data_IF_477135319721
#
_entry.id   IF_477135319721
#
_cell.length_a   1.000
_cell.length_b   1.000
_cell.length_c   1.000
_cell.angle_alpha   90.00
_cell.angle_beta   90.00
_cell.angle_gamma   90.00
#
_symmetry.space_group_name_H-M   'P 1'
#
loop_
_entity.id
_entity.type
_entity.pdbx_description
1 polymer ?
#
# COMPACT_ATOMS: atom_id res chain seq x y z
N UNK A 1 24.55 -59.72 -7.48
CA UNK A 1 23.80 -58.93 -7.04
C UNK A 1 23.80 -57.86 -5.75
N UNK A 2 24.35 -56.71 -6.43
CA UNK A 2 24.23 -55.38 -4.60
C UNK A 2 24.62 -54.04 -5.21
N UNK A 3 25.17 -53.83 -6.93
CA UNK A 3 25.16 -52.70 -7.24
C UNK A 3 24.27 -51.96 -6.96
N UNK A 4 22.91 -52.08 -7.93
CA UNK A 4 21.60 -51.48 -8.07
C UNK A 4 21.18 -49.98 -7.16
N UNK A 5 21.67 -50.80 -5.99
CA UNK A 5 20.83 -50.03 -4.63
C UNK A 5 21.31 -48.82 -4.27
N UNK A 6 23.11 -48.69 -4.23
CA UNK A 6 23.72 -47.57 -4.23
C UNK A 6 23.46 -46.42 -4.96
N UNK A 7 23.31 -46.75 -6.54
CA UNK A 7 23.37 -45.46 -7.45
C UNK A 7 21.95 -44.97 -7.41
N UNK A 8 21.28 -45.76 -7.01
CA UNK A 8 19.68 -45.55 -6.94
C UNK A 8 19.48 -44.01 -5.51
N UNK A 9 20.18 -44.80 -4.45
CA UNK A 9 20.31 -43.81 -3.39
C UNK A 9 20.54 -42.24 -3.56
N UNK A 10 22.18 -42.73 -3.84
CA UNK A 10 22.80 -41.40 -4.49
C UNK A 10 21.95 -40.33 -5.35
N UNK A 11 21.86 -40.55 -6.66
CA UNK A 11 20.38 -39.90 -7.22
C UNK A 11 19.02 -39.44 -6.61
N UNK A 12 18.57 -40.13 -5.60
CA UNK A 12 17.49 -39.14 -5.00
C UNK A 12 18.34 -38.59 -4.03
N UNK A 13 19.33 -38.79 -2.60
CA UNK A 13 19.95 -38.33 -2.26
C UNK A 13 20.28 -36.77 -3.21
N UNK A 14 20.82 -36.84 -4.30
CA UNK A 14 20.80 -35.22 -5.00
C UNK A 14 20.04 -34.61 -5.37
N UNK A 15 18.97 -35.49 -5.70
CA UNK A 15 17.45 -34.61 -5.82
C UNK A 15 17.05 -34.16 -5.08
N UNK A 16 17.11 -34.85 -3.78
CA UNK A 16 16.68 -34.19 -2.44
C UNK A 16 17.51 -32.94 -2.56
N UNK A 17 19.19 -32.88 -2.53
CA UNK A 17 19.78 -31.99 -1.85
C UNK A 17 19.58 -30.47 -3.27
N UNK A 18 19.16 -30.91 -4.58
CA UNK A 18 18.74 -30.24 -6.20
C UNK A 18 17.33 -29.71 -5.26
N UNK A 19 16.48 -29.99 -5.15
CA UNK A 19 14.92 -29.79 -4.59
C UNK A 19 14.94 -28.92 -3.15
N UNK A 20 15.75 -29.06 -2.29
CA UNK A 20 16.18 -28.48 -1.04
C UNK A 20 17.02 -26.75 -1.74
N UNK A 21 18.26 -26.90 -2.44
CA UNK A 21 18.24 -25.62 -3.09
C UNK A 21 17.46 -24.16 -3.66
N UNK A 22 16.22 -25.22 -4.20
CA UNK A 22 15.50 -24.21 -4.44
C UNK A 22 14.34 -23.51 -3.91
N UNK A 23 14.35 -23.98 -2.24
CA UNK A 23 13.81 -23.23 -1.67
C UNK A 23 14.10 -21.95 -1.03
N UNK A 24 15.26 -21.48 -1.90
CA UNK A 24 15.35 -19.93 -1.10
C UNK A 24 14.22 -18.87 -0.78
N UNK A 25 13.70 -19.12 0.24
CA UNK A 25 12.23 -18.00 0.05
C UNK A 25 12.96 -17.17 -0.35
N UNK A 26 12.28 -16.67 -1.37
CA UNK A 26 12.48 -15.19 -2.00
C UNK A 26 12.18 -13.86 -1.60
N UNK A 27 12.93 -13.63 -0.49
CA UNK A 27 12.67 -12.38 -0.44
C UNK A 27 11.96 -11.10 -1.12
N UNK A 28 10.83 -11.12 -0.09
CA UNK A 28 10.13 -10.03 -1.44
C UNK A 28 10.78 -8.62 -1.67
N UNK A 29 10.75 -7.95 -2.75
CA UNK A 29 11.56 -7.00 -2.79
C UNK A 29 11.11 -6.41 -2.07
N UNK A 30 12.98 -5.13 -0.98
CA UNK A 30 12.09 -4.14 -0.63
C UNK A 30 11.26 -3.28 -1.30
N UNK A 31 10.41 -2.42 -0.27
CA UNK A 31 9.81 -1.18 -0.84
C UNK A 31 10.94 -0.32 -1.57
N UNK A 32 10.10 0.51 -2.42
CA UNK A 32 11.18 1.76 -2.91
C UNK A 32 10.74 3.13 -1.96
N UNK A 33 11.96 3.38 -2.07
CA UNK A 33 11.99 4.84 -1.40
C UNK A 33 12.40 6.18 -1.98
N UNK A 34 11.63 6.73 -1.21
CA UNK A 34 11.25 8.10 -1.73
C UNK A 34 11.48 9.10 -0.77
N UNK A 35 12.00 10.05 -1.12
CA UNK A 35 12.46 11.39 -0.05
C UNK A 35 11.21 12.61 -0.51
N UNK A 36 10.64 12.95 1.01
CA UNK A 36 9.49 13.33 1.35
C UNK A 36 10.26 14.80 1.81
N UNK A 37 10.45 16.09 1.32
CA UNK A 37 11.48 17.13 1.36
C UNK A 37 9.72 18.27 2.52
N UNK A 38 10.56 18.19 3.89
CA UNK A 38 9.33 19.05 4.66
C UNK A 38 9.77 20.47 4.20
N UNK A 39 11.06 21.26 3.64
CA UNK A 39 10.78 22.94 2.68
C UNK A 39 9.82 22.58 2.17
N UNK A 40 9.09 22.23 1.53
CA UNK A 40 8.34 22.64 -0.22
C UNK A 40 7.01 22.24 1.04
N UNK A 41 6.07 23.38 0.18
CA UNK A 41 4.58 23.34 0.71
C UNK A 41 3.88 22.15 1.08
N UNK A 42 2.81 21.93 2.13
CA UNK A 42 2.49 20.69 2.39
C UNK A 42 1.78 19.78 1.21
N UNK A 43 1.19 20.65 0.37
CA UNK A 43 0.18 20.47 -0.76
C UNK A 43 1.02 19.41 -1.83
N UNK A 44 2.09 20.13 -1.73
CA UNK A 44 3.36 19.71 -3.16
C UNK A 44 4.29 18.43 -2.92
N UNK A 45 4.65 17.80 -1.23
CA UNK A 45 5.62 17.23 -0.81
C UNK A 45 5.09 15.46 -1.37
N UNK A 46 3.71 15.37 -1.29
CA UNK A 46 3.96 13.93 -1.43
C UNK A 46 3.71 13.42 -3.66
N UNK A 47 3.82 14.73 -4.29
CA UNK A 47 3.27 14.77 -5.85
C UNK A 47 4.73 14.23 -6.21
N UNK A 48 6.24 14.03 -5.86
CA UNK A 48 7.12 13.34 -6.51
C UNK A 48 7.10 12.03 -6.29
N UNK A 49 6.59 11.26 -4.64
CA UNK A 49 6.08 10.19 -5.01
C UNK A 49 5.07 9.33 -5.95
N UNK A 50 4.02 10.31 -5.79
CA UNK A 50 2.86 9.91 -6.45
C UNK A 50 3.28 9.39 -7.88
N UNK A 51 4.02 10.34 -8.39
CA UNK A 51 4.44 10.39 -10.04
C UNK A 51 4.78 8.72 -10.33
N UNK A 52 5.36 8.21 -9.25
CA UNK A 52 5.84 6.51 -9.66
C UNK A 52 4.95 5.94 -9.51
N UNK A 53 3.97 5.86 -9.46
CA UNK A 53 2.51 5.16 -9.70
C UNK A 53 1.49 5.45 -10.63
N UNK A 54 1.22 4.70 -11.24
CA UNK A 54 -0.06 4.38 -11.59
C UNK A 54 -1.51 4.86 -11.51
N UNK A 55 -1.72 6.05 -11.64
CA UNK A 55 -2.93 6.62 -11.00
C UNK A 55 -4.39 6.09 -11.58
N UNK A 56 -4.59 5.25 -12.34
CA UNK A 56 -5.62 4.79 -12.92
C UNK A 56 -5.47 3.68 -11.46
N UNK A 57 -4.83 2.80 -11.11
CA UNK A 57 -3.95 2.07 -10.31
C UNK A 57 -4.64 2.02 -8.85
N UNK A 58 -4.24 3.48 -8.09
CA UNK A 58 -4.31 3.93 -7.22
C UNK A 58 -5.49 4.47 -6.97
N UNK A 59 -6.33 5.38 -7.76
CA UNK A 59 -7.79 5.55 -7.92
C UNK A 59 -8.63 4.32 -7.07
N UNK A 60 -8.40 2.84 -7.71
CA UNK A 60 -9.37 1.92 -8.05
C UNK A 60 -9.03 1.20 -6.83
N UNK A 61 -7.66 1.50 -6.42
CA UNK A 61 -7.09 0.68 -4.74
C UNK A 61 -7.93 1.40 -3.87
N UNK A 62 -8.39 2.63 -4.00
CA UNK A 62 -8.71 3.33 -2.87
C UNK A 62 -9.90 3.51 -3.14
N UNK A 63 -10.36 3.48 -4.48
CA UNK A 63 -12.15 3.13 -4.14
C UNK A 63 -12.37 1.82 -3.56
N UNK A 64 -11.36 0.72 -3.57
CA UNK A 64 -11.76 -0.56 -3.24
C UNK A 64 -11.66 -1.23 -2.25
N UNK A 65 -10.25 -0.09 -1.22
CA UNK A 65 -10.55 0.08 0.38
C UNK A 65 -11.53 0.54 0.86
N UNK A 66 -11.82 1.81 0.65
CA UNK A 66 -12.67 2.80 0.86
C UNK A 66 -14.34 1.66 0.83
N UNK A 67 -14.93 0.89 -0.31
CA UNK A 67 -15.76 0.02 -0.14
C UNK A 67 -15.60 -1.56 0.82
N UNK A 68 -14.37 -1.70 0.85
CA UNK A 68 -14.88 -2.92 1.27
C UNK A 68 -14.85 -2.84 3.20
N UNK A 69 -13.91 -1.20 3.51
CA UNK A 69 -13.62 -0.98 4.70
C UNK A 69 -14.36 0.06 5.46
N UNK A 70 -15.02 0.67 4.88
CA UNK A 70 -15.72 1.64 5.39
C UNK A 70 -17.57 1.77 5.07
N UNK A 71 -18.55 1.46 6.05
CA UNK A 71 -19.61 1.32 5.75
C UNK A 71 -20.46 2.31 5.63
N UNK A 72 -21.21 2.15 4.51
CA UNK A 72 -22.04 2.75 3.76
C UNK A 72 -22.59 4.40 4.50
N UNK A 73 -23.41 4.06 5.44
CA UNK A 73 -23.38 5.07 6.48
C UNK A 73 -22.38 6.55 7.43
N UNK A 74 -21.25 5.35 7.63
CA UNK A 74 -20.26 6.18 7.50
C UNK A 74 -19.68 7.28 6.26
N UNK A 75 -19.61 6.76 5.13
CA UNK A 75 -19.21 7.23 4.17
C UNK A 75 -20.30 8.64 3.91
N UNK A 76 -21.50 8.34 4.11
CA UNK A 76 -22.47 9.38 4.03
C UNK A 76 -22.77 10.81 4.93
N UNK A 77 -22.42 10.22 6.00
CA UNK A 77 -21.58 11.40 7.44
C UNK A 77 -21.02 11.84 6.97
N UNK A 78 -19.69 11.78 7.09
CA UNK A 78 -18.55 11.98 6.85
C UNK A 78 -18.22 12.78 5.70
N UNK A 79 -19.05 12.80 4.19
CA UNK A 79 -18.93 13.16 3.26
C UNK A 79 -19.88 14.89 3.22
N UNK A 80 -20.84 14.59 4.36
CA UNK A 80 -22.06 15.64 5.34
C UNK A 80 -20.30 16.61 5.80
N UNK A 81 -20.17 16.05 6.80
CA UNK A 81 -19.01 16.69 7.65
C UNK A 81 -18.15 17.37 7.37
N UNK A 82 -17.58 16.45 6.39
CA UNK A 82 -16.06 17.20 5.65
C UNK A 82 -15.72 18.27 5.82
N UNK A 83 -16.27 19.80 6.19
CA UNK A 83 -15.65 20.39 5.91
C UNK A 83 -15.62 21.30 7.66
N UNK A 84 -16.26 20.41 8.43
CA UNK A 84 -15.98 20.65 9.78
C UNK A 84 -15.27 19.51 10.20
N UNK A 85 -14.88 18.65 9.75
CA UNK A 85 -13.64 17.55 10.07
C UNK A 85 -12.46 18.19 10.07
N UNK A 86 -12.21 18.63 8.56
CA UNK A 86 -11.20 19.56 8.14
C UNK A 86 -10.56 20.49 9.38
N UNK A 87 -11.61 21.25 9.81
CA UNK A 87 -11.21 22.29 10.84
C UNK A 87 -10.64 22.05 11.91
N UNK A 88 -11.10 20.39 12.35
CA UNK A 88 -10.18 19.79 13.05
C UNK A 88 -9.09 19.14 12.94
N UNK A 89 -8.64 18.89 12.07
CA UNK A 89 -7.34 18.15 11.44
C UNK A 89 -6.27 19.16 11.55
N UNK A 90 -5.31 18.48 12.20
CA UNK A 90 -3.98 19.36 12.77
C UNK A 90 -3.33 19.53 11.30
N UNK A 91 -2.59 20.76 11.32
CA UNK A 91 -1.90 20.92 10.23
C UNK A 91 -0.04 20.68 10.96
N UNK A 92 0.75 20.07 9.73
CA UNK A 92 0.33 19.86 7.82
C UNK A 92 -0.22 18.98 7.03
N UNK A 93 -1.14 17.88 8.15
CA UNK A 93 -1.62 16.85 7.52
C UNK A 93 -2.59 16.79 6.94
N UNK A 94 -3.80 17.80 6.96
CA UNK A 94 -4.67 18.74 6.34
C UNK A 94 -4.57 18.85 4.80
N UNK A 95 -3.52 19.63 5.14
CA UNK A 95 -2.73 20.03 3.79
C UNK A 95 -2.24 18.82 2.54
N UNK A 96 -1.32 18.39 3.46
CA UNK A 96 -0.82 17.20 2.74
C UNK A 96 -1.65 15.90 2.23
N UNK A 97 -3.16 16.07 2.97
CA UNK A 97 -3.92 15.17 2.06
C UNK A 97 -4.62 15.72 1.08
N UNK A 98 -4.94 16.83 1.11
CA UNK A 98 -5.27 17.98 -0.32
C UNK A 98 -4.64 18.21 -1.07
N UNK A 99 -3.81 17.86 -0.99
CA UNK A 99 -2.60 17.90 -2.40
C UNK A 99 -2.75 16.39 -2.90
N UNK A 100 -2.48 15.82 -2.37
CA UNK A 100 -3.09 14.17 -3.04
C UNK A 100 -4.24 13.81 -3.07
N UNK A 101 -5.35 14.64 -2.45
CA UNK A 101 -6.71 14.36 -3.63
C UNK A 101 -6.65 15.39 -4.67
N UNK A 102 -6.30 16.20 -4.63
CA UNK A 102 -6.29 16.93 -5.96
C UNK A 102 -5.42 16.30 -6.99
N UNK A 103 -4.50 16.02 -6.71
CA UNK A 103 -3.61 14.95 -7.97
C UNK A 103 -3.96 13.83 -8.30
N UNK A 104 -4.89 13.17 -7.35
CA UNK A 104 -5.42 11.61 -7.72
C UNK A 104 -6.80 11.99 -7.97
N UNK A 105 -7.42 13.47 -8.43
CA UNK A 105 -9.00 13.95 -8.46
C UNK A 105 -9.61 12.91 -8.12
N UNK A 106 -9.18 12.97 -6.14
CA UNK A 106 -10.32 12.47 -5.45
C UNK A 106 -10.94 13.66 -4.14
N UNK A 107 -11.86 13.32 -3.85
CA UNK A 107 -12.85 13.86 -3.04
C UNK A 107 -12.37 14.37 -1.54
N UNK A 108 -11.66 15.35 -1.01
CA UNK A 108 -11.38 15.78 0.27
C UNK A 108 -11.47 14.50 1.63
N UNK A 109 -13.32 14.03 1.09
CA UNK A 109 -13.68 13.59 2.29
C UNK A 109 -13.40 11.75 2.56
N UNK A 110 -13.36 11.52 0.90
CA UNK A 110 -12.79 9.93 1.02
C UNK A 110 -11.29 9.89 1.29
N UNK A 111 -10.35 10.84 0.89
CA UNK A 111 -8.98 10.68 1.31
C UNK A 111 -8.92 10.84 2.52
N UNK A 112 -9.29 11.68 3.74
CA UNK A 112 -9.22 11.58 4.97
C UNK A 112 -9.95 10.28 5.41
N UNK A 113 -11.49 9.42 4.88
CA UNK A 113 -11.26 8.18 5.42
C UNK A 113 -10.86 7.72 5.19
N UNK A 114 -9.57 7.36 4.08
CA UNK A 114 -8.59 6.45 3.67
C UNK A 114 -7.55 6.01 4.93
N UNK A 115 -7.46 7.59 5.19
CA UNK A 115 -5.84 7.81 6.20
C UNK A 115 -6.56 7.34 7.44
N UNK A 116 -8.10 7.46 8.16
CA UNK A 116 -8.53 7.03 9.09
C UNK A 116 -8.90 5.20 9.07
N UNK A 117 -8.62 5.00 7.40
CA UNK A 117 -9.16 4.03 7.90
C UNK A 117 -8.40 2.78 8.15
N UNK A 118 -6.93 2.92 7.34
CA UNK A 118 -5.91 2.57 7.49
C UNK A 118 -5.35 2.50 9.11
N UNK A 119 -5.86 3.46 9.80
CA UNK A 119 -5.31 3.32 11.24
C UNK A 119 -6.60 2.59 12.28
N UNK A 120 -7.43 2.58 11.58
CA UNK A 120 -8.55 1.52 12.24
C UNK A 120 -8.24 0.21 12.58
N UNK A 121 -7.40 -0.18 11.67
CA UNK A 121 -7.06 -1.55 11.32
C UNK A 121 -5.65 -1.91 11.95
N UNK A 122 -4.94 -0.75 12.09
CA UNK A 122 -3.62 -0.71 12.85
C UNK A 122 -3.15 -1.72 14.20
#
# INVERSE_FOLDING_TARGET
MRAAGLSARTALALLLLAGAGLSAAASSPAPPLFNVSLDAAPELRWLPMLQHFDRDFLRAAMEHIIGDNVPKWVLALIRKAVWELELFLPQPFTDEIRGQCDALNFNLADCILLNLAYESTA
#
